data_IF_080651642084
#
_entry.id   IF_080651642084
#
_cell.length_a   1.000
_cell.length_b   1.000
_cell.length_c   1.000
_cell.angle_alpha   90.00
_cell.angle_beta   90.00
_cell.angle_gamma   90.00
#
_symmetry.space_group_name_H-M   'P 1'
#
loop_
_entity.id
_entity.type
_entity.pdbx_description
1 polymer ?
#
# COMPACT_ATOMS: atom_id res chain seq x y z
N UNK A 1 -2.49 -3.83 -2.86
CA UNK A 1 -2.44 -5.05 -4.14
C UNK A 1 -3.52 -5.10 -4.57
N UNK A 2 -4.70 -5.95 -3.56
CA UNK A 2 -5.93 -5.96 -4.14
C UNK A 2 -6.73 -5.15 -4.74
N UNK A 3 -6.38 -3.78 -4.37
CA UNK A 3 -7.07 -2.23 -4.18
C UNK A 3 -6.74 -1.63 -6.12
N UNK A 4 -5.48 -2.26 -6.20
CA UNK A 4 -4.68 -1.94 -7.36
C UNK A 4 -4.82 -3.29 -8.78
N UNK A 5 -5.73 -4.01 -8.54
CA UNK A 5 -5.83 -4.86 -9.19
C UNK A 5 -4.72 -6.57 -9.11
N UNK A 6 -4.40 -6.40 -8.35
CA UNK A 6 -3.16 -7.45 -8.47
C UNK A 6 -3.19 -8.61 -6.75
N UNK A 7 -2.51 -9.58 -7.14
CA UNK A 7 -3.44 -10.23 -6.00
C UNK A 7 -2.22 -10.18 -4.72
N UNK A 8 -3.23 -10.47 -3.46
CA UNK A 8 -2.79 -10.30 -2.21
C UNK A 8 -1.06 -10.38 -1.75
N UNK A 9 -0.77 -11.76 -2.54
CA UNK A 9 0.66 -11.97 -2.25
C UNK A 9 2.16 -11.11 -2.62
N UNK A 10 1.55 -10.68 -3.82
CA UNK A 10 2.26 -9.34 -3.96
C UNK A 10 2.37 -8.08 -3.26
N UNK A 11 1.42 -7.96 -2.35
CA UNK A 11 1.41 -6.65 -1.48
C UNK A 11 2.91 -7.27 -0.22
N UNK A 12 2.00 -8.71 -0.02
CA UNK A 12 2.97 -9.37 1.18
C UNK A 12 4.80 -9.54 0.99
N UNK A 13 5.23 -10.20 -0.19
CA UNK A 13 6.17 -9.86 -0.98
C UNK A 13 7.23 -8.75 -0.94
N UNK A 14 6.42 -7.55 -1.10
CA UNK A 14 6.32 -5.94 -1.32
C UNK A 14 6.94 -5.92 0.25
N UNK A 15 5.79 -6.07 0.88
CA UNK A 15 6.18 -5.94 2.76
C UNK A 15 7.54 -6.52 3.26
N UNK A 16 7.49 -7.19 2.98
CA UNK A 16 8.93 -8.35 3.34
C UNK A 16 9.95 -7.67 3.08
N UNK A 17 10.19 -7.58 1.68
CA UNK A 17 11.23 -7.39 0.87
C UNK A 17 11.67 -5.57 0.88
N UNK A 18 10.71 -4.77 0.61
CA UNK A 18 10.98 -3.71 0.81
C UNK A 18 10.92 -3.27 2.61
N UNK A 19 9.75 -3.66 3.19
CA UNK A 19 10.04 -3.40 4.61
C UNK A 19 11.67 -3.60 5.20
N UNK A 20 12.36 -5.04 4.64
CA UNK A 20 13.25 -4.98 5.26
C UNK A 20 14.14 -3.99 4.75
N UNK A 21 14.13 -3.57 3.38
CA UNK A 21 15.74 -3.04 2.91
C UNK A 21 15.45 -1.49 3.05
N UNK A 22 14.19 -0.83 3.54
CA UNK A 22 14.25 0.06 3.78
C UNK A 22 14.35 0.71 5.67
N UNK A 23 13.75 0.05 6.04
CA UNK A 23 14.43 -0.54 7.58
C UNK A 23 15.89 -0.59 7.78
N UNK A 24 16.85 -1.28 6.77
CA UNK A 24 18.29 -2.01 7.09
C UNK A 24 18.74 -0.55 6.73
N UNK A 25 18.77 -0.08 5.25
CA UNK A 25 19.45 0.52 4.47
C UNK A 25 18.90 2.41 4.84
N UNK A 26 17.37 2.65 5.24
CA UNK A 26 17.04 3.72 5.22
C UNK A 26 18.06 4.69 6.13
N UNK A 27 17.47 6.16 5.80
CA UNK A 27 17.79 7.20 6.13
C UNK A 27 17.02 7.45 7.88
N UNK A 28 16.39 6.86 7.93
CA UNK A 28 14.85 6.89 9.46
C UNK A 28 15.22 5.78 10.02
N UNK A 29 15.33 5.88 11.61
CA UNK A 29 15.32 5.23 12.47
C UNK A 29 14.41 4.48 12.95
N UNK A 30 13.05 5.22 12.21
CA UNK A 30 11.47 4.03 12.73
C UNK A 30 10.35 4.23 11.87
N UNK A 31 11.16 4.11 9.57
CA UNK A 31 10.45 4.52 9.28
C UNK A 31 9.95 2.93 8.33
N UNK A 32 8.58 2.76 8.66
CA UNK A 32 8.17 1.66 7.68
C UNK A 32 7.66 1.56 6.50
N UNK A 33 8.72 0.97 5.70
CA UNK A 33 8.33 0.73 4.05
C UNK A 33 7.39 -0.25 3.41
N UNK A 34 7.03 -0.15 2.69
CA UNK A 34 6.04 -1.05 1.75
C UNK A 34 5.01 -0.73 0.77
N UNK A 35 4.01 -1.54 0.30
CA UNK A 35 3.38 -0.91 -0.22
C UNK A 35 2.17 0.15 0.06
N UNK A 36 2.12 1.04 -0.07
CA UNK A 36 0.78 2.08 0.36
C UNK A 36 -0.83 2.50 -0.79
N UNK A 37 -1.03 2.73 -0.35
CA UNK A 37 -2.31 3.65 -0.89
C UNK A 37 -2.33 4.17 -2.05
N UNK A 38 -1.22 5.22 -1.65
CA UNK A 38 -0.99 6.46 -2.93
C UNK A 38 -0.54 5.75 -4.27
N UNK A 39 -0.15 4.25 -4.13
CA UNK A 39 0.27 3.90 -5.47
C UNK A 39 -1.35 3.12 -6.55
N UNK A 40 -1.86 3.18 -5.35
CA UNK A 40 -3.27 2.26 -5.88
C UNK A 40 -3.88 2.34 -7.28
N UNK A 41 -3.72 3.92 -8.10
CA UNK A 41 -4.56 4.47 -8.92
C UNK A 41 -3.79 4.31 -10.18
N UNK A 42 -2.09 4.52 -9.73
CA UNK A 42 -1.02 4.35 -10.69
C UNK A 42 -0.67 2.86 -11.25
N UNK A 43 -0.46 2.30 -10.34
CA UNK A 43 -0.33 0.69 -10.25
C UNK A 43 -1.47 0.17 -11.05
N UNK A 44 -2.96 0.63 -10.95
CA UNK A 44 -4.22 0.05 -10.93
C UNK A 44 -4.09 0.04 -12.71
N UNK A 45 -3.60 1.56 -13.29
CA UNK A 45 -3.96 1.97 -14.56
C UNK A 45 -2.54 1.02 -15.39
N UNK A 46 -1.67 1.26 -14.50
CA UNK A 46 -0.28 0.78 -15.35
C UNK A 46 -0.46 -1.45 -15.46
N UNK A 47 -1.23 -1.98 -14.56
CA UNK A 47 -1.84 -3.13 -14.71
C UNK A 47 -2.68 -3.11 -16.10
N UNK A 48 -3.24 -2.31 -15.92
CA UNK A 48 -4.44 -2.65 -16.94
C UNK A 48 -4.00 -2.54 -18.82
N UNK A 49 -3.32 -1.34 -18.58
CA UNK A 49 -2.74 -1.12 -19.94
C UNK A 49 -1.13 -1.83 -20.29
N UNK A 50 -0.01 -2.40 -19.66
CA UNK A 50 0.80 -2.75 -19.47
C UNK A 50 1.24 -4.01 -18.70
N UNK A 51 0.25 -4.28 -18.49
CA UNK A 51 0.11 -5.70 -16.84
C UNK A 51 1.31 -5.83 -16.56
N UNK A 52 1.29 -6.71 -15.43
CA UNK A 52 2.44 -7.43 -14.34
C UNK A 52 3.72 -6.95 -14.87
N UNK A 53 4.16 -7.15 -16.26
CA UNK A 53 5.26 -7.50 -16.32
C UNK A 53 6.16 -5.86 -16.65
N UNK A 54 5.24 -4.76 -17.66
CA UNK A 54 5.25 -3.66 -17.14
C UNK A 54 5.10 -2.86 -16.17
N UNK A 55 4.70 -3.60 -15.39
CA UNK A 55 4.72 -2.57 -13.67
C UNK A 55 6.07 -3.15 -13.34
N UNK A 56 6.66 -3.99 -13.11
CA UNK A 56 7.91 -4.90 -12.75
C UNK A 56 8.82 -3.87 -13.58
N UNK A 57 8.95 -3.62 -14.85
CA UNK A 57 9.90 -2.99 -15.44
C UNK A 57 9.56 -1.17 -14.77
N UNK A 58 8.50 -0.79 -15.15
CA UNK A 58 8.52 0.74 -14.53
C UNK A 58 8.61 0.88 -13.09
N UNK A 59 8.79 -0.05 -11.93
CA UNK A 59 8.89 0.22 -10.72
C UNK A 59 11.00 -0.40 -10.15
N UNK A 60 10.86 -1.34 -11.09
CA UNK A 60 12.91 -1.21 -11.25
C UNK A 60 13.05 -0.13 -11.96
N UNK A 61 12.98 0.89 -12.78
CA UNK A 61 13.60 1.78 -13.26
C UNK A 61 12.86 2.86 -12.23
N UNK A 62 11.96 2.85 -11.45
CA UNK A 62 11.58 3.81 -10.39
C UNK A 62 13.11 3.74 -9.52
N UNK A 63 13.25 2.54 -8.90
CA UNK A 63 14.05 2.48 -8.15
C UNK A 63 15.44 2.89 -8.32
N UNK A 64 16.37 3.00 -9.65
CA UNK A 64 17.37 3.64 -10.74
C UNK A 64 17.17 4.84 -10.46
N UNK A 65 15.77 5.33 -11.10
CA UNK A 65 16.00 7.04 -10.98
C UNK A 65 15.54 7.37 -8.98
N UNK A 66 15.45 6.53 -8.03
CA UNK A 66 15.12 7.21 -6.89
C UNK A 66 16.85 7.20 -6.07
N UNK A 67 17.93 5.95 -6.78
CA UNK A 67 19.00 5.81 -6.08
C UNK A 67 19.67 6.97 -6.71
N UNK A 68 19.50 7.23 -8.14
CA UNK A 68 20.31 9.09 -8.56
C UNK A 68 20.00 9.92 -8.04
N UNK A 69 18.48 10.41 -7.74
CA UNK A 69 17.93 11.42 -6.76
C UNK A 69 18.85 11.46 -5.80
N UNK A 70 19.42 10.40 -4.52
CA UNK A 70 19.67 10.25 -3.46
C UNK A 70 21.36 10.24 -3.42
N UNK A 71 21.71 9.45 -4.86
CA UNK A 71 23.18 10.11 -4.86
C UNK A 71 23.33 11.60 -5.14
N UNK A 72 22.51 12.42 -6.28
CA UNK A 72 22.37 13.66 -6.37
C UNK A 72 21.75 14.51 -5.56
N UNK A 73 21.60 14.00 -4.31
CA UNK A 73 21.03 14.68 -3.14
C UNK A 73 20.22 15.93 -2.94
N UNK A 74 19.06 15.21 -4.42
CA UNK A 74 18.03 15.18 -4.78
C UNK A 74 16.84 15.45 -2.92
N UNK A 75 17.35 14.64 -2.58
CA UNK A 75 16.04 14.49 -1.43
C UNK A 75 15.90 16.10 -0.32
N UNK A 76 17.18 16.91 -0.63
CA UNK A 76 17.31 17.80 0.33
C UNK A 76 15.41 19.23 -0.77
N UNK A 77 15.53 18.60 -2.11
CA UNK A 77 15.07 19.89 -2.95
C UNK A 77 13.22 19.36 -2.12
N UNK A 78 12.57 18.30 -2.06
CA UNK A 78 11.81 17.82 -1.31
C UNK A 78 11.42 18.86 0.01
N UNK A 79 12.00 19.30 0.49
CA UNK A 79 11.76 20.30 1.81
C UNK A 79 11.25 21.31 1.19
N UNK A 80 11.15 22.04 0.28
CA UNK A 80 10.30 22.95 -0.64
C UNK A 80 9.16 22.44 -0.99
N UNK A 81 8.45 21.55 -0.81
CA UNK A 81 7.16 21.41 -1.16
C UNK A 81 6.69 21.89 -0.18
N UNK A 82 5.58 22.89 -0.86
CA UNK A 82 4.81 23.90 -0.15
C UNK A 82 3.64 22.95 0.71
N UNK A 83 3.80 23.18 1.80
CA UNK A 83 2.41 22.27 3.17
C UNK A 83 1.09 21.99 2.17
N UNK A 84 0.24 23.23 1.43
CA UNK A 84 -0.84 23.16 1.18
C UNK A 84 -0.76 21.71 -0.30
N UNK A 85 0.81 21.74 -0.98
CA UNK A 85 0.68 20.30 -2.15
C UNK A 85 0.00 19.45 -0.95
N UNK A 86 0.97 18.78 0.36
CA UNK A 86 1.11 17.95 1.19
C UNK A 86 -0.75 17.48 1.58
N UNK A 87 -0.80 18.35 1.97
CA UNK A 87 -2.53 18.51 2.28
C UNK A 87 -3.00 17.86 1.42
N UNK A 88 -3.34 18.49 0.42
CA UNK A 88 -4.15 18.49 -1.15
C UNK A 88 -3.88 16.89 -1.08
N UNK A 89 -2.65 15.86 -1.90
CA UNK A 89 -1.85 15.46 -2.03
C UNK A 89 -3.09 14.28 -1.08
N UNK A 90 -2.52 14.26 0.36
CA UNK A 90 -3.31 12.81 1.35
C UNK A 90 -4.56 13.02 1.43
N UNK A 91 -5.31 14.29 1.38
CA UNK A 91 -6.66 14.27 1.24
C UNK A 91 -7.35 13.79 0.01
N UNK A 92 -6.50 13.36 -1.32
CA UNK A 92 -6.84 12.61 -2.59
C UNK A 92 -6.52 11.21 -2.39
N UNK A 93 -5.72 11.03 -1.41
CA UNK A 93 -5.18 9.35 -1.20
C UNK A 93 -6.03 8.81 -0.52
N UNK A 94 -6.53 9.81 0.91
CA UNK A 94 -7.81 8.79 1.12
C UNK A 94 -9.00 9.09 1.04
N UNK A 95 -9.49 10.05 0.09
CA UNK A 95 -10.90 9.81 -0.77
C UNK A 95 -10.71 8.97 -1.41
N UNK A 96 -9.32 8.67 -2.58
CA UNK A 96 -9.13 7.56 -3.10
C UNK A 96 -9.59 6.02 -2.27
N UNK A 97 -8.90 5.78 -1.58
CA UNK A 97 -8.82 4.71 -0.62
C UNK A 97 -10.14 4.67 -0.22
N UNK A 98 -11.16 5.75 0.21
CA UNK A 98 -12.03 5.54 0.76
C UNK A 98 -13.06 5.21 -0.11
N UNK A 99 -13.15 5.57 -1.41
CA UNK A 99 -13.36 5.03 -2.83
C UNK A 99 -13.66 3.30 -2.90
N UNK A 100 -12.25 3.07 -2.88
CA UNK A 100 -11.94 1.32 -3.38
C UNK A 100 -12.59 0.63 -2.36
N UNK A 101 -12.28 1.05 -1.30
CA UNK A 101 -12.93 0.37 0.05
C UNK A 101 -14.73 0.15 -0.04
N UNK A 102 -15.14 0.87 -0.28
CA UNK A 102 -16.62 0.80 -0.13
C UNK A 102 -17.73 -0.13 -1.12
N UNK A 103 -16.72 -0.63 -1.99
CA UNK A 103 -17.55 -1.76 -2.22
C UNK A 103 -17.27 -2.97 -1.89
N UNK A 104 -16.44 -3.12 -0.94
CA UNK A 104 -15.55 -4.31 -0.50
C UNK A 104 -16.81 -4.43 1.34
N UNK A 105 -16.77 -2.60 2.05
CA UNK A 105 -17.68 -2.84 2.91
C UNK A 105 -18.83 -2.76 2.55
N UNK A 106 -19.75 -2.74 1.89
CA UNK A 106 -20.92 -2.91 1.05
C UNK A 106 -21.20 -4.01 0.60
N UNK A 107 -20.30 -5.18 0.00
CA UNK A 107 -19.91 -6.30 -0.10
C UNK A 107 -20.86 -6.48 -1.68
N UNK A 108 -20.32 -5.31 -2.49
CA UNK A 108 -21.28 -4.95 -3.85
C UNK A 108 -21.04 -6.13 -4.70
N UNK A 109 -21.55 -7.00 -5.51
CA UNK A 109 -21.22 -7.66 -6.36
C UNK A 109 -20.88 -7.26 -7.63
N UNK A 110 -19.73 -6.75 -8.30
CA UNK A 110 -19.06 -6.34 -9.37
C UNK A 110 -18.58 -7.22 -9.99
N UNK A 111 -18.76 -8.45 -10.08
CA UNK A 111 -18.15 -10.03 -11.03
C UNK A 111 -18.02 -9.53 -12.54
N UNK A 112 -19.09 -8.81 -12.85
CA UNK A 112 -20.10 -8.90 -14.10
C UNK A 112 -19.64 -7.37 -14.82
N UNK A 113 -18.94 -6.55 -14.11
CA UNK A 113 -18.58 -5.27 -14.70
C UNK A 113 -17.33 -4.69 -14.76
N UNK A 114 -16.70 -4.23 -15.41
CA UNK A 114 -15.25 -3.93 -15.62
C UNK A 114 -15.52 -2.08 -14.26
N UNK A 115 -14.39 -2.21 -13.42
CA UNK A 115 -14.94 -1.07 -12.33
C UNK A 115 -14.07 0.28 -12.94
N UNK A 116 -14.44 1.31 -13.35
CA UNK A 116 -13.51 2.49 -14.07
C UNK A 116 -12.03 2.84 -12.75
N UNK A 117 -11.49 3.46 -13.63
CA UNK A 117 -10.29 3.64 -12.56
C UNK A 117 -10.89 5.32 -12.39
N UNK A 118 -11.11 5.96 -12.61
CA UNK A 118 -11.86 7.38 -12.35
C UNK A 118 -12.62 7.47 -10.93
N UNK A 119 -13.02 8.37 -10.46
CA UNK A 119 -13.60 8.59 -9.12
C UNK A 119 -14.98 8.35 -9.55
N UNK A 120 -15.13 9.26 -10.46
CA UNK A 120 -16.83 9.56 -11.07
C UNK A 120 -17.66 8.36 -11.25
N UNK A 121 -16.92 7.70 -12.09
CA UNK A 121 -17.37 5.94 -13.04
C UNK A 121 -17.13 4.77 -11.90
N UNK A 122 -16.22 4.69 -11.20
CA UNK A 122 -16.27 4.04 -10.13
C UNK A 122 -18.04 4.50 -8.97
N UNK A 123 -18.21 5.66 -8.72
CA UNK A 123 -19.01 5.56 -7.75
C UNK A 123 -20.85 4.84 -8.78
N UNK A 124 -20.52 5.79 -9.81
CA UNK A 124 -21.52 5.36 -11.00
C UNK A 124 -22.06 3.49 -10.67
N UNK A 125 -20.94 2.69 -11.12
CA UNK A 125 -21.24 1.39 -10.61
C UNK A 125 -21.45 1.03 -9.48
N UNK A 126 -21.19 1.58 -8.25
CA UNK A 126 -21.37 1.33 -6.84
C UNK A 126 -23.08 1.67 -6.53
N UNK A 127 -23.41 3.10 -7.57
CA UNK A 127 -24.90 2.99 -7.54
C UNK A 127 -25.95 1.93 -8.07
N UNK A 128 -25.36 1.89 -9.36
CA UNK A 128 -25.84 0.49 -10.09
C UNK A 128 -26.08 -0.57 -9.65
N UNK A 129 -25.46 -1.07 -8.23
CA UNK A 129 -25.36 -2.08 -8.17
C UNK A 129 -25.68 -2.14 -6.38
N UNK A 130 -26.61 -1.22 -5.86
CA UNK A 130 -26.85 -1.02 -4.39
C UNK A 130 -27.85 -2.47 -4.14
N UNK A 131 -28.26 -2.72 -4.99
CA UNK A 131 -29.75 -3.38 -5.02
C UNK A 131 -28.47 -5.28 -4.66
N UNK A 132 -27.00 -5.05 -4.31
CA UNK A 132 -26.77 -6.35 -4.39
C UNK A 132 -25.72 -6.23 -3.10
N UNK A 133 -26.12 -5.36 -2.55
CA UNK A 133 -25.27 -4.79 -1.29
C UNK A 133 -25.97 -6.44 -0.15
N UNK A 134 -24.27 -6.68 0.43
CA UNK A 134 -24.54 -7.81 1.22
C UNK A 134 -24.39 -7.29 3.22
N UNK A 135 -25.77 -7.75 3.78
CA UNK A 135 -25.77 -7.22 5.02
C UNK A 135 -24.55 -8.34 5.97
N UNK A 136 -24.34 -9.07 5.44
CA UNK A 136 -22.92 -10.04 6.14
C UNK A 136 -21.77 -9.17 6.31
N UNK A 137 -21.13 -8.24 5.35
CA UNK A 137 -20.26 -7.66 4.78
C UNK A 137 -20.20 -6.38 5.73
N UNK A 138 -21.19 -5.55 5.44
CA UNK A 138 -21.52 -4.34 6.04
C UNK A 138 -21.50 -4.72 7.81
N UNK A 139 -22.01 -5.85 8.27
CA UNK A 139 -22.25 -6.08 9.28
C UNK A 139 -20.29 -5.81 10.13
N UNK A 140 -19.76 -6.83 9.18
CA UNK A 140 -18.53 -7.57 9.59
C UNK A 140 -17.64 -6.33 9.66
N UNK A 141 -18.02 -5.35 8.75
CA UNK A 141 -17.34 -4.27 8.73
C UNK A 141 -17.25 -2.55 9.93
N UNK A 142 -18.75 -3.01 10.08
CA UNK A 142 -19.04 -2.27 11.12
C UNK A 142 -18.79 -3.03 12.60
N UNK A 143 -18.16 -3.90 12.39
CA UNK A 143 -18.14 -4.96 13.83
C UNK A 143 -16.34 -4.47 14.00
N UNK A 144 -15.25 -4.24 13.03
CA UNK A 144 -14.26 -3.89 12.88
C UNK A 144 -13.92 -2.74 12.75
N UNK A 145 -15.08 -1.91 12.70
CA UNK A 145 -14.53 -0.29 12.91
C UNK A 145 -15.19 -0.08 14.15
N UNK A 146 -16.06 -0.80 15.18
CA UNK A 146 -15.80 -1.58 16.61
C UNK A 146 -14.85 -1.44 16.95
N UNK A 147 -14.33 -2.49 17.12
CA UNK A 147 -13.11 -2.77 17.78
C UNK A 147 -11.85 -2.08 17.33
N UNK A 148 -11.78 -1.55 16.38
CA UNK A 148 -10.27 -0.69 16.24
C UNK A 148 -10.67 0.36 17.08
N UNK A 149 -11.79 1.32 17.18
CA UNK A 149 -12.21 2.43 18.10
C UNK A 149 -12.14 2.08 19.34
N UNK A 150 -12.77 1.14 19.67
CA UNK A 150 -13.06 0.45 21.27
C UNK A 150 -11.10 0.45 21.76
N UNK A 151 -10.56 -1.09 21.27
CA UNK A 151 -9.43 -1.10 21.57
C UNK A 151 -7.95 -0.04 22.28
N UNK A 152 -8.13 0.83 21.38
CA UNK A 152 -7.53 1.78 22.55
C UNK A 152 -7.66 2.32 23.66
N UNK A 153 -8.89 2.57 23.85
CA UNK A 153 -9.77 2.33 25.54
C UNK A 153 -9.36 1.14 26.25
N UNK A 154 -9.60 0.38 25.74
CA UNK A 154 -9.24 -1.12 26.72
C UNK A 154 -8.10 -1.38 26.70
N UNK A 155 -7.34 -1.50 25.54
CA UNK A 155 -6.04 -2.35 25.72
C UNK A 155 -4.96 -1.43 24.74
N UNK A 156 -4.66 -0.54 25.44
CA UNK A 156 -3.53 0.75 25.47
C UNK A 156 -2.00 0.33 24.27
N UNK A 157 -1.75 -0.93 24.71
CA UNK A 157 -0.79 -1.55 24.12
C UNK A 157 -1.04 -2.22 23.03
N UNK A 158 -2.21 -2.43 22.29
CA UNK A 158 -2.33 -3.26 21.21
C UNK A 158 -3.43 -2.36 20.06
N UNK A 159 -2.43 -2.62 18.56
CA UNK A 159 -2.95 -1.85 17.67
C UNK A 159 -4.71 -2.15 17.70
N UNK A 160 -5.59 -1.36 17.28
CA UNK A 160 -6.88 -1.50 17.27
C UNK A 160 -6.79 -2.54 15.80
N UNK A 161 -6.38 -1.81 14.96
CA UNK A 161 -6.36 -3.09 13.75
C UNK A 161 -5.93 -4.38 13.79
N UNK A 162 -4.85 -4.60 14.52
CA UNK A 162 -4.43 -6.13 15.21
C UNK A 162 -5.33 -6.65 15.46
N UNK A 163 -6.33 -5.90 16.80
CA UNK A 163 -7.59 -7.21 17.49
C UNK A 163 -8.53 -6.92 16.24
N UNK A 164 -9.06 -6.02 15.63
CA UNK A 164 -9.80 -6.60 14.42
C UNK A 164 -9.65 -7.66 13.96
N UNK A 165 -8.85 -7.67 13.17
CA UNK A 165 -8.23 -8.76 11.84
C UNK A 165 -8.36 -10.16 13.14
N UNK A 166 -7.51 -10.19 14.46
CA UNK A 166 -7.80 -11.93 14.69
C UNK A 166 -9.41 -11.73 16.02
N UNK A 167 -10.47 -10.84 16.10
CA UNK A 167 -11.91 -10.77 16.32
C UNK A 167 -12.45 -11.30 15.27
N UNK A 168 -12.26 -10.35 14.24
CA UNK A 168 -12.65 -10.55 12.99
C UNK A 168 -13.06 -11.70 11.90
N UNK A 169 -11.68 -12.48 12.10
CA UNK A 169 -11.03 -13.53 11.45
C UNK A 169 -12.15 -14.90 12.57
N UNK A 170 -11.92 -14.85 13.60
CA UNK A 170 -12.61 -15.88 14.44
C UNK A 170 -13.73 -16.14 14.69
N UNK A 171 -14.39 -14.50 14.82
CA UNK A 171 -15.75 -14.75 14.99
C UNK A 171 -16.65 -15.00 13.22
N UNK A 172 -16.02 -14.70 11.88
CA UNK A 172 -16.03 -14.95 10.63
C UNK A 172 -15.99 -16.86 10.40
N UNK A 173 -14.97 -16.91 11.00
CA UNK A 173 -14.67 -18.45 10.96
C UNK A 173 -15.38 -19.54 11.81
N UNK A 174 -16.09 -18.88 12.84
CA UNK A 174 -17.34 -19.77 13.56
C UNK A 174 -18.23 -19.74 12.98
N UNK A 175 -18.54 -18.48 12.35
CA UNK A 175 -19.96 -18.22 11.84
C UNK A 175 -20.13 -19.44 10.77
N UNK A 176 -19.00 -19.28 10.24
CA UNK A 176 -19.00 -20.11 8.65
C UNK A 176 -19.09 -22.14 9.30
N UNK A 177 -17.88 -22.21 10.56
CA UNK A 177 -18.22 -23.61 10.68
C UNK A 177 -19.30 -24.20 11.54
N UNK A 178 -19.66 -23.42 12.47
CA UNK A 178 -20.70 -23.56 13.36
C UNK A 178 -22.46 -23.01 12.81
N UNK A 179 -22.82 -22.09 12.23
CA UNK A 179 -24.12 -21.35 11.83
C UNK A 179 -24.09 -21.88 10.46
N UNK A 180 -23.29 -22.22 9.58
CA UNK A 180 -23.27 -22.70 8.11
C UNK A 180 -23.22 -21.17 7.48
N UNK A 181 -23.27 -20.02 7.55
CA UNK A 181 -22.86 -18.66 7.23
C UNK A 181 -21.82 -18.84 6.00
N UNK A 182 -22.47 -18.76 4.88
CA UNK A 182 -21.34 -18.71 3.70
C UNK A 182 -21.47 -17.56 3.35
N UNK A 183 -22.11 -16.66 3.02
CA UNK A 183 -22.21 -15.25 2.58
C UNK A 183 -21.87 -14.62 2.83
N UNK A 184 -19.95 -14.68 4.16
CA UNK A 184 -19.38 -13.46 4.28
C UNK A 184 -17.92 -13.66 3.00
N UNK A 185 -17.59 -13.10 2.07
CA UNK A 185 -16.11 -12.93 1.39
C UNK A 185 -15.06 -12.97 1.86
N UNK A 186 -14.39 -13.75 2.13
CA UNK A 186 -12.79 -13.51 2.70
C UNK A 186 -11.98 -13.54 1.53
N UNK A 187 -10.65 -13.25 1.55
CA UNK A 187 -9.01 -13.51 0.60
C UNK A 187 -9.66 -15.31 0.32
N UNK A 188 -9.53 -15.65 1.56
CA UNK A 188 -9.11 -17.13 0.98
C UNK A 188 -10.49 -17.86 -0.39
N UNK A 189 -11.74 -17.00 0.07
CA UNK A 189 -12.59 -17.30 -1.24
C UNK A 189 -12.27 -16.84 -2.22
N UNK A 190 -11.96 -15.50 -2.45
CA UNK A 190 -11.94 -14.68 -3.64
C UNK A 190 -10.40 -14.52 -4.66
N UNK A 191 -9.48 -15.39 -3.35
CA UNK A 191 -8.50 -15.61 -4.37
C UNK A 191 -7.90 -17.04 -3.72
N UNK A 192 -6.90 -17.53 -4.46
CA UNK A 192 -6.18 -18.91 -4.26
C UNK A 192 -4.59 -18.26 -4.11
N UNK A 193 -4.24 -18.08 -2.99
CA UNK A 193 -3.69 -18.02 -2.15
C UNK A 193 -2.00 -18.47 -2.53
N UNK A 194 -0.82 -18.55 -3.19
CA UNK A 194 0.20 -19.27 -3.43
C UNK A 194 1.03 -19.53 -1.77
N UNK A 195 1.15 -20.17 -1.71
CA UNK A 195 2.43 -20.69 -0.51
C UNK A 195 3.59 -20.96 -0.76
N UNK A 196 3.86 -20.94 -2.16
CA UNK A 196 5.46 -20.81 -2.57
C UNK A 196 6.50 -19.88 -2.28
N UNK A 197 7.58 -19.82 -2.01
CA UNK A 197 8.01 -18.47 -1.90
C UNK A 197 8.16 -17.84 -3.29
N UNK A 198 8.32 -16.96 -3.31
CA UNK A 198 8.47 -16.22 -4.70
C UNK A 198 9.56 -16.59 -5.37
N UNK A 199 9.48 -17.06 -6.97
CA UNK A 199 10.63 -17.15 -7.69
C UNK A 199 11.51 -15.68 -8.32
N UNK A 200 12.08 -15.86 -8.33
CA UNK A 200 12.98 -14.42 -8.72
C UNK A 200 13.06 -14.48 -10.44
N UNK A 201 12.51 -13.52 -10.99
CA UNK A 201 11.85 -13.23 -12.15
C UNK A 201 12.63 -11.90 -12.83
N UNK A 202 13.60 -11.99 -13.61
CA UNK A 202 14.33 -11.04 -13.96
C UNK A 202 13.47 -10.68 -15.62
N UNK A 203 12.94 -9.49 -15.13
CA UNK A 203 12.01 -8.77 -16.31
C UNK A 203 13.13 -8.67 -17.59
N UNK A 204 12.43 -9.08 -18.62
CA UNK A 204 13.20 -9.04 -20.08
C UNK A 204 13.18 -7.20 -20.51
N UNK A 205 13.97 -6.41 -20.26
CA UNK A 205 13.87 -5.54 -20.18
C UNK A 205 14.47 -5.06 -22.23
N UNK A 206 13.54 -4.44 -22.58
CA UNK A 206 13.83 -4.06 -24.18
C UNK A 206 13.93 -2.75 -24.49
N UNK A 207 14.72 -1.69 -25.29
CA UNK A 207 14.90 -0.56 -25.74
C UNK A 207 13.36 0.12 -25.98
N UNK A 208 11.98 -0.50 -26.17
CA UNK A 208 10.76 0.11 -26.38
C UNK A 208 10.02 0.36 -25.31
N UNK A 209 10.13 -0.55 -24.40
CA UNK A 209 9.60 -0.95 -23.14
C UNK A 209 10.27 0.14 -22.25
N UNK A 210 12.04 0.50 -22.21
CA UNK A 210 12.20 1.54 -21.18
C UNK A 210 11.36 2.79 -22.19
N UNK A 211 11.28 3.26 -23.02
CA UNK A 211 10.44 4.32 -23.86
C UNK A 211 9.25 4.84 -23.35
N UNK A 212 8.49 3.25 -23.14
CA UNK A 212 7.21 3.77 -23.12
C UNK A 212 7.03 4.00 -21.70
N UNK A 213 8.11 3.04 -21.00
CA UNK A 213 8.04 3.25 -19.57
C UNK A 213 8.15 4.08 -18.72
N UNK A 214 9.64 4.74 -19.29
CA UNK A 214 9.71 5.65 -18.58
C UNK A 214 9.26 7.14 -17.79
N UNK A 215 8.10 7.53 -18.71
CA UNK A 215 6.97 8.65 -17.90
C UNK A 215 6.53 8.11 -16.82
N UNK A 216 6.02 7.11 -16.97
CA UNK A 216 5.32 6.18 -15.56
C UNK A 216 6.94 5.73 -14.55
N UNK A 217 8.04 5.33 -14.93
CA UNK A 217 8.77 5.37 -13.90
C UNK A 217 9.64 6.27 -13.48
N UNK A 218 9.13 7.56 -13.41
CA UNK A 218 9.49 9.02 -13.03
C UNK A 218 8.24 9.68 -12.51
N UNK A 219 7.52 9.22 -12.63
CA UNK A 219 6.06 9.40 -12.07
C UNK A 219 6.18 8.29 -10.11
N UNK A 220 6.30 7.13 -10.50
CA UNK A 220 6.53 6.37 -9.49
C UNK A 220 7.80 6.95 -8.74
N UNK A 221 8.93 7.24 -9.25
CA UNK A 221 9.82 7.61 -8.08
C UNK A 221 9.70 8.97 -7.44
N UNK A 222 8.99 9.89 -8.32
CA UNK A 222 8.73 11.13 -7.39
C UNK A 222 7.60 11.21 -6.74
N UNK A 223 6.42 10.10 -6.80
CA UNK A 223 5.96 10.02 -5.51
C UNK A 223 5.99 9.38 -4.60
N UNK A 224 6.95 8.09 -5.03
CA UNK A 224 7.70 7.57 -3.91
C UNK A 224 8.78 8.33 -3.38
N UNK A 225 9.19 9.34 -3.89
CA UNK A 225 9.85 10.27 -2.88
C UNK A 225 9.55 11.17 -2.09
N UNK A 226 8.65 11.61 -2.40
CA UNK A 226 7.38 12.62 -1.67
C UNK A 226 7.08 11.79 -0.74
N UNK A 227 6.41 10.61 -0.74
CA UNK A 227 5.44 10.40 0.29
C UNK A 227 6.71 9.64 1.35
N UNK A 228 7.36 8.94 1.16
CA UNK A 228 8.38 8.31 1.89
C UNK A 228 9.23 10.02 2.59
N UNK A 229 9.69 11.00 2.25
CA UNK A 229 10.51 11.69 2.84
C UNK A 229 9.87 12.18 3.49
N UNK A 230 8.00 12.67 3.54
CA UNK A 230 7.10 13.33 3.95
C UNK A 230 6.96 12.58 5.62
N UNK A 231 6.51 11.03 4.70
CA UNK A 231 6.45 9.59 6.17
C UNK A 231 7.88 10.23 7.43
N UNK A 232 9.02 9.99 6.39
CA UNK A 232 10.05 10.42 7.59
C UNK A 232 10.61 11.72 8.09
N UNK A 233 9.67 12.96 7.78
CA UNK A 233 9.64 13.84 8.19
C UNK A 233 8.66 14.11 9.32
N UNK A 234 7.22 13.48 9.18
CA UNK A 234 6.56 13.36 9.95
C UNK A 234 6.64 12.75 11.62
N UNK A 235 7.48 11.83 11.18
CA UNK A 235 8.76 10.55 11.95
C UNK A 235 9.43 11.29 13.19
N UNK A 236 10.18 12.57 12.14
CA UNK A 236 11.11 13.47 12.81
C UNK A 236 10.58 13.97 14.14
N UNK A 237 9.62 14.85 13.45
CA UNK A 237 8.49 15.44 14.46
C UNK A 237 8.11 14.99 15.57
N UNK A 238 7.70 13.64 15.86
CA UNK A 238 7.38 12.87 16.76
C UNK A 238 8.80 12.73 17.90
N UNK A 239 9.60 11.80 17.21
CA UNK A 239 10.80 11.65 17.93
C UNK A 239 12.12 12.55 18.85
N UNK A 240 11.67 13.44 17.86
CA UNK A 240 12.75 14.26 18.20
C UNK A 240 13.91 14.17 17.43
N UNK A 241 14.50 13.45 16.30
CA UNK A 241 15.06 13.37 15.61
C UNK A 241 15.53 13.73 14.09
N UNK A 242 16.53 13.47 13.10
CA UNK A 242 16.40 14.24 12.21
C UNK A 242 16.95 13.01 10.99
N UNK A 243 15.97 12.26 9.87
CA UNK A 243 16.07 11.45 9.29
C UNK A 243 16.93 12.18 7.52
N UNK A 244 17.56 10.94 7.37
CA UNK A 244 19.41 11.65 6.12
C UNK A 244 18.39 11.42 5.01
N UNK A 245 17.51 12.29 4.24
CA UNK A 245 16.95 12.48 3.49
C UNK A 245 17.28 11.38 1.99
N UNK A 246 18.59 11.62 1.96
CA UNK A 246 19.20 10.74 0.47
C UNK A 246 19.26 9.32 0.85
N UNK A 247 19.77 9.11 1.97
CA UNK A 247 20.29 7.86 2.31
C UNK A 247 18.80 7.06 2.10
N UNK A 248 17.63 8.11 2.53
CA UNK A 248 16.65 7.22 2.58
C UNK A 248 16.37 6.90 1.04
N UNK A 249 16.21 7.97 0.24
CA UNK A 249 16.14 8.02 -1.06
C UNK A 249 16.69 6.77 -1.71
N UNK A 250 18.11 6.90 -1.60
CA UNK A 250 18.77 5.34 -1.45
C UNK A 250 18.23 3.97 -1.35
N UNK A 251 17.84 3.73 -0.03
CA UNK A 251 17.04 2.52 0.50
C UNK A 251 15.74 2.43 -0.41
N UNK A 252 14.92 3.43 -0.92
CA UNK A 252 13.85 3.57 -1.47
C UNK A 252 13.98 2.91 -2.70
N UNK A 253 15.06 3.77 -3.45
CA UNK A 253 15.44 2.83 -4.57
C UNK A 253 16.00 1.24 -4.97
N UNK A 254 16.73 1.03 -3.50
CA UNK A 254 17.29 -0.85 -4.14
C UNK A 254 16.24 -1.57 -3.67
N UNK A 255 15.35 -0.88 -2.42
CA UNK A 255 13.79 -1.58 -2.20
C UNK A 255 13.28 -1.60 -3.78
N UNK A 256 12.72 -0.82 -4.54
CA UNK A 256 12.13 -0.26 -5.56
C UNK A 256 12.30 -1.14 -6.88
N UNK A 257 13.90 -1.76 -6.87
CA UNK A 257 14.85 -2.85 -7.64
C UNK A 257 15.23 -3.75 -7.51
N UNK A 258 14.59 -4.17 -5.87
CA UNK A 258 14.11 -5.75 -5.27
C UNK A 258 12.91 -6.11 -5.48
N UNK A 259 12.02 -5.00 -5.30
CA UNK A 259 10.92 -6.01 -5.02
C UNK A 259 10.31 -6.49 -6.12
N UNK A 260 10.38 -6.01 -7.67
CA UNK A 260 9.83 -6.80 -8.71
C UNK A 260 10.69 -8.04 -9.51
N UNK A 261 11.60 -8.00 -8.90
CA UNK A 261 12.47 -9.18 -8.90
C UNK A 261 11.92 -10.82 -8.17
N UNK A 262 11.35 -10.34 -7.60
CA UNK A 262 10.56 -11.22 -6.03
C UNK A 262 8.61 -11.22 -6.95
N UNK A 263 8.53 -10.51 -7.61
CA UNK A 263 7.17 -10.23 -8.30
C UNK A 263 6.04 -9.63 -7.24
N UNK A 264 7.04 -8.67 -6.50
CA UNK A 264 6.26 -7.27 -5.73
C UNK A 264 5.98 -6.54 -6.42
N UNK A 265 5.20 -5.11 -5.66
CA UNK A 265 4.97 -3.99 -6.31
C UNK A 265 5.49 -3.19 -5.57
N UNK A 266 5.34 -1.75 -6.45
CA UNK A 266 6.16 -0.49 -5.67
C UNK A 266 6.00 -0.15 -4.43
N UNK A 267 6.56 0.11 -3.94
CA UNK A 267 7.15 0.46 -2.20
C UNK A 267 7.38 2.03 -2.25
N UNK A 268 7.17 2.32 -0.90
CA UNK A 268 7.42 3.68 -0.35
C UNK A 268 7.12 3.64 1.20
N UNK A 269 7.53 4.96 1.99
CA UNK A 269 7.37 4.86 3.15
C UNK A 269 6.26 4.87 3.57
N UNK A 270 5.52 4.33 4.34
CA UNK A 270 4.40 4.61 5.07
C UNK A 270 3.77 5.41 6.48
N UNK A 271 3.34 6.47 6.19
CA UNK A 271 2.68 7.55 7.15
C UNK A 271 2.06 6.54 8.62
N UNK A 272 1.02 6.03 8.24
CA UNK A 272 0.05 5.30 9.12
C UNK A 272 1.04 4.06 9.58
N UNK A 273 1.52 3.34 9.58
CA UNK A 273 2.82 2.12 9.55
C UNK A 273 3.66 3.08 10.47
N UNK A 274 4.70 3.93 10.18
CA UNK A 274 5.26 4.05 11.06
C UNK A 274 4.84 5.28 11.87
N UNK A 275 4.03 5.74 11.77
CA UNK A 275 3.05 6.58 13.13
C UNK A 275 2.33 5.92 14.43
N UNK A 276 2.12 4.18 13.67
CA UNK A 276 1.87 3.14 14.87
C UNK A 276 2.91 2.61 15.30
N UNK A 277 4.22 2.11 14.46
CA UNK A 277 5.36 1.81 15.26
C UNK A 277 5.55 2.89 16.23
N UNK A 278 5.74 4.15 16.05
CA UNK A 278 6.66 4.88 16.78
C UNK A 278 5.43 4.71 18.35
N UNK A 279 4.23 4.69 18.01
CA UNK A 279 3.04 4.89 18.94
C UNK A 279 3.26 3.52 19.98
N UNK A 280 4.15 2.43 19.41
CA UNK A 280 3.91 1.17 20.19
C UNK A 280 5.14 1.20 20.88
N UNK A 281 6.04 2.60 20.69
CA UNK A 281 7.61 2.29 21.44
C UNK A 281 8.64 2.08 20.36
N UNK A 282 8.79 1.99 18.87
CA UNK A 282 9.35 1.83 18.07
C UNK A 282 10.65 3.10 18.36
N UNK A 283 11.91 2.78 18.07
CA UNK A 283 12.71 3.80 18.29
C UNK A 283 14.01 3.73 17.28
N UNK A 284 13.84 2.10 17.30
CA UNK A 284 15.18 1.92 16.20
C UNK A 284 14.98 1.12 14.42
N UNK A 285 15.37 0.91 14.21
CA UNK A 285 15.28 0.28 12.80
C UNK A 285 14.80 -1.28 12.78
N UNK A 286 15.03 -2.09 13.45
CA UNK A 286 14.82 -3.49 13.97
C UNK A 286 13.40 -3.25 14.84
N UNK A 287 13.21 -2.31 15.23
CA UNK A 287 11.56 -2.29 15.75
C UNK A 287 10.50 -2.20 15.14
#
# INVERSE_FOLDING_TARGET
>A
AIASGVSPEKGIITAVIAGFIISFLGGSKVQIGGPTGAFIVIVYGIVQEYGFHGLAIATFMAGVLLILMGVFRLGTVIKFIPYPIIVGFTAGIAMTIFTTQMADVLGLDLASEEVPGDFIGKWMVYIRHMDSINGWNVLTSLLSIGIILLTPRLLRKIPGSLMAILIVTLVVWGLGNYCGITGIDTIGTRFTLVSSLPEVVIPSIDWKAIQELFPIAVTIAILGAIESLLSAQVADGLIGDRHHSNTELIALGVANMCTPLFGGIPATGAIARTMTNINNGGHTPVA
#
